data_IF_755861825236
#
_entry.id   IF_755861825236
#
_cell.length_a   1.000
_cell.length_b   1.000
_cell.length_c   1.000
_cell.angle_alpha   90.00
_cell.angle_beta   90.00
_cell.angle_gamma   90.00
#
_symmetry.space_group_name_H-M   'P 1'
#
loop_
_entity.id
_entity.type
_entity.pdbx_description
1 polymer ?
#
# COMPACT_ATOMS: atom_id res chain seq x y z
N UNK A 1 -20.25 24.51 -12.01
CA UNK A 1 -19.40 23.79 -11.65
C UNK A 1 -18.51 23.60 -12.47
N UNK A 2 -17.57 24.53 -12.16
CA UNK A 2 -16.26 24.15 -13.20
C UNK A 2 -15.11 23.19 -12.94
N UNK A 3 -14.30 22.35 -13.77
CA UNK A 3 -13.46 21.53 -13.10
C UNK A 3 -12.24 21.66 -12.11
N UNK A 4 -12.30 23.18 -12.04
CA UNK A 4 -11.63 23.68 -10.64
C UNK A 4 -11.97 23.65 -9.40
N UNK A 5 -13.42 23.52 -9.31
CA UNK A 5 -14.28 23.08 -8.19
C UNK A 5 -14.50 21.48 -7.62
N UNK A 6 -15.01 21.50 -8.80
CA UNK A 6 -15.74 19.37 -8.42
C UNK A 6 -15.14 18.73 -9.89
N UNK A 7 -13.79 17.78 -9.81
CA UNK A 7 -13.53 17.18 -10.34
C UNK A 7 -14.49 15.71 -10.56
N UNK A 8 -15.02 15.46 -11.14
CA UNK A 8 -15.93 14.00 -11.38
C UNK A 8 -15.00 12.96 -12.17
N UNK A 9 -15.23 11.70 -12.07
CA UNK A 9 -14.66 10.52 -12.36
C UNK A 9 -15.17 9.26 -12.23
N UNK A 10 -15.52 8.29 -13.40
CA UNK A 10 -16.23 6.92 -13.35
C UNK A 10 -15.44 6.06 -12.73
N UNK A 11 -16.12 5.71 -12.02
CA UNK A 11 -15.12 4.11 -10.89
C UNK A 11 -14.98 3.26 -11.97
N UNK A 12 -15.45 2.71 -13.13
CA UNK A 12 -15.87 1.77 -13.66
C UNK A 12 -15.12 1.59 -15.16
N UNK A 13 -14.88 3.14 -15.58
CA UNK A 13 -14.65 3.72 -17.35
C UNK A 13 -13.43 4.70 -16.79
N UNK A 14 -13.34 5.36 -15.89
CA UNK A 14 -12.02 5.99 -15.51
C UNK A 14 -10.74 5.09 -15.41
N UNK A 15 -9.54 5.48 -15.64
CA UNK A 15 -8.22 5.35 -15.08
C UNK A 15 -7.70 6.26 -13.69
N UNK A 16 -7.50 5.13 -12.79
CA UNK A 16 -7.75 5.92 -11.60
C UNK A 16 -5.88 5.79 -10.64
N UNK A 17 -5.38 6.93 -10.63
CA UNK A 17 -3.97 6.86 -9.65
C UNK A 17 -4.31 6.00 -8.49
N UNK A 18 -3.05 5.43 -7.80
CA UNK A 18 -2.97 5.01 -6.18
C UNK A 18 -3.48 6.08 -5.73
N UNK A 19 -3.09 7.24 -5.38
CA UNK A 19 -2.94 8.41 -5.02
C UNK A 19 -4.40 9.15 -4.98
N UNK A 20 -5.01 9.11 -5.79
CA UNK A 20 -6.42 8.90 -5.98
C UNK A 20 -7.49 8.28 -4.98
N UNK A 21 -7.53 7.26 -5.17
CA UNK A 21 -8.08 5.74 -3.98
C UNK A 21 -7.42 6.18 -3.42
N UNK A 22 -6.66 6.72 -2.64
CA UNK A 22 -6.44 6.48 -1.20
C UNK A 22 -7.22 7.52 -0.73
N UNK A 23 -6.84 8.84 -1.66
CA UNK A 23 -7.33 9.97 -1.21
C UNK A 23 -9.13 9.73 -1.15
N UNK A 24 -10.11 8.94 -1.48
CA UNK A 24 -11.41 8.29 -1.82
C UNK A 24 -11.34 7.51 -0.22
N UNK A 25 -10.91 6.74 -0.15
CA UNK A 25 -10.77 6.07 1.20
C UNK A 25 -10.49 6.55 2.25
N UNK A 26 -9.11 7.59 2.32
CA UNK A 26 -9.32 8.75 3.52
C UNK A 26 -10.33 9.51 3.54
N UNK A 27 -11.18 9.83 2.97
CA UNK A 27 -12.13 11.12 2.71
C UNK A 27 -13.34 10.50 3.30
N UNK A 28 -13.59 9.54 1.84
CA UNK A 28 -15.26 9.31 1.84
C UNK A 28 -16.71 10.76 2.07
N UNK A 29 -17.45 10.21 1.92
CA UNK A 29 -18.66 10.96 1.89
C UNK A 29 -18.99 11.59 3.74
N UNK A 30 -18.92 10.37 4.56
CA UNK A 30 -18.98 11.05 5.69
C UNK A 30 -18.14 11.88 6.24
N UNK A 31 -16.53 11.88 6.01
CA UNK A 31 -15.64 12.66 6.63
C UNK A 31 -16.09 14.40 6.67
N UNK A 32 -16.20 14.11 5.09
CA UNK A 32 -16.54 15.74 4.11
C UNK A 32 -17.52 16.09 5.10
N UNK A 33 -19.09 15.58 4.72
CA UNK A 33 -19.92 15.83 5.37
C UNK A 33 -19.88 16.38 6.71
N UNK A 34 -19.14 15.74 7.72
CA UNK A 34 -18.90 16.18 9.24
C UNK A 34 -18.18 17.82 8.73
N UNK A 35 -16.99 18.02 8.09
CA UNK A 35 -16.26 18.64 8.00
C UNK A 35 -17.43 19.79 8.00
N UNK A 36 -18.14 19.74 6.52
CA UNK A 36 -19.02 20.93 6.11
C UNK A 36 -19.78 21.46 7.40
N UNK A 37 -20.36 20.33 8.33
CA UNK A 37 -21.19 20.86 9.63
C UNK A 37 -20.47 21.32 10.64
N UNK A 38 -19.18 21.23 11.09
CA UNK A 38 -18.08 21.57 11.85
C UNK A 38 -17.97 23.21 11.82
N UNK A 39 -17.67 23.13 10.17
CA UNK A 39 -17.28 24.53 9.63
C UNK A 39 -18.35 25.26 9.44
N UNK A 40 -19.36 25.16 9.81
CA UNK A 40 -21.00 26.21 9.19
C UNK A 40 -20.97 25.95 7.25
N UNK A 41 -20.45 25.26 6.91
CA UNK A 41 -20.00 25.37 5.04
C UNK A 41 -21.43 25.06 4.20
N UNK A 42 -23.03 25.34 4.89
CA UNK A 42 -23.78 24.89 4.61
C UNK A 42 -24.36 26.29 3.95
N UNK A 43 -24.87 26.25 2.45
CA UNK A 43 -25.14 27.71 2.19
C UNK A 43 -26.39 27.27 1.16
N UNK A 44 -27.47 27.86 1.36
CA UNK A 44 -29.19 27.27 1.16
C UNK A 44 -29.53 25.59 1.01
N UNK A 45 -28.98 24.72 2.03
CA UNK A 45 -29.02 23.81 2.39
C UNK A 45 -28.00 22.95 1.64
N UNK A 46 -27.32 23.34 1.04
CA UNK A 46 -25.90 22.69 -0.18
C UNK A 46 -24.40 23.31 0.63
N UNK A 47 -24.30 21.99 0.31
CA UNK A 47 -22.33 22.14 0.56
C UNK A 47 -21.55 23.12 -0.25
N UNK A 48 -21.16 24.13 0.70
CA UNK A 48 -20.45 25.09 -0.03
C UNK A 48 -18.81 24.63 -0.52
N UNK A 49 -18.90 24.70 -1.73
CA UNK A 49 -17.39 24.07 -2.27
C UNK A 49 -16.60 25.77 -2.55
N UNK A 50 -17.13 26.66 -2.89
CA UNK A 50 -16.41 27.77 -3.20
C UNK A 50 -15.71 28.43 -2.21
N UNK A 51 -16.05 28.54 -0.72
CA UNK A 51 -15.25 28.73 0.45
C UNK A 51 -13.72 28.12 0.31
N UNK A 52 -12.86 29.31 1.39
CA UNK A 52 -11.51 28.89 1.11
C UNK A 52 -11.24 28.02 1.86
N UNK A 53 -11.93 27.40 2.92
CA UNK A 53 -11.89 26.14 4.00
C UNK A 53 -11.76 24.30 2.73
N UNK A 54 -12.88 24.44 2.09
CA UNK A 54 -12.57 23.50 1.37
C UNK A 54 -11.85 23.26 0.20
N UNK A 55 -10.78 24.14 -0.24
CA UNK A 55 -9.48 24.28 -0.50
C UNK A 55 -8.74 23.54 0.51
N UNK A 56 -9.02 24.02 1.62
CA UNK A 56 -8.05 23.34 2.86
C UNK A 56 -8.14 22.11 3.07
N UNK A 57 -9.38 21.74 2.92
CA UNK A 57 -9.83 20.15 3.37
C UNK A 57 -9.19 19.27 2.25
N UNK A 58 -9.30 20.22 1.08
CA UNK A 58 -8.75 18.80 -0.31
C UNK A 58 -7.21 18.77 -0.27
N UNK A 59 -6.47 19.97 0.31
CA UNK A 59 -4.88 19.71 0.65
C UNK A 59 -5.16 19.18 1.91
N UNK A 60 -5.07 18.96 2.73
CA UNK A 60 -5.13 18.43 4.13
C UNK A 60 -4.76 17.01 3.59
N UNK A 61 -6.46 16.77 3.05
CA UNK A 61 -6.73 15.41 2.54
C UNK A 61 -5.70 14.30 1.68
N UNK A 62 -5.11 15.37 0.31
CA UNK A 62 -3.88 15.07 -0.04
C UNK A 62 -2.74 14.52 0.65
N UNK A 63 -2.50 15.44 1.62
CA UNK A 63 -1.21 15.44 2.17
C UNK A 63 -1.34 13.94 3.27
N UNK A 64 -2.69 14.15 3.60
CA UNK A 64 -2.87 12.50 4.11
C UNK A 64 -2.44 11.07 3.45
N UNK A 65 -3.33 11.46 2.37
CA UNK A 65 -3.34 10.08 1.46
C UNK A 65 -1.99 9.69 1.10
N UNK A 66 -1.10 11.17 0.55
CA UNK A 66 0.42 10.50 0.21
C UNK A 66 1.26 10.26 1.28
N UNK A 67 1.48 11.00 2.24
CA UNK A 67 1.54 10.19 3.80
C UNK A 67 0.96 8.65 3.81
N UNK A 68 -0.18 8.29 3.85
CA UNK A 68 -0.41 6.75 4.01
C UNK A 68 0.11 6.08 2.82
N UNK A 69 0.40 6.43 1.78
CA UNK A 69 1.04 5.99 0.47
C UNK A 69 2.33 5.74 0.54
N UNK A 70 3.22 6.72 1.02
CA UNK A 70 4.91 6.93 1.77
C UNK A 70 4.56 5.70 3.03
N UNK A 71 4.18 5.35 3.88
CA UNK A 71 4.11 5.11 4.56
C UNK A 71 4.01 3.22 4.28
N UNK A 72 2.87 2.82 3.13
CA UNK A 72 2.59 1.94 2.85
C UNK A 72 3.91 1.09 2.02
N UNK A 73 4.48 2.19 1.07
CA UNK A 73 5.87 2.26 0.42
C UNK A 73 6.86 1.72 1.72
N UNK A 74 6.70 2.32 2.66
CA UNK A 74 8.17 2.07 3.06
C UNK A 74 8.12 0.92 4.38
N UNK A 75 6.94 0.48 4.81
CA UNK A 75 6.59 -0.55 5.34
C UNK A 75 6.84 -2.12 4.31
N UNK A 76 6.49 -2.02 3.04
CA UNK A 76 6.86 -2.63 2.23
C UNK A 76 8.22 -2.84 1.47
N UNK A 77 8.95 -2.01 1.62
CA UNK A 77 10.23 -1.91 1.68
C UNK A 77 11.36 -2.70 2.63
N UNK A 78 10.76 -2.03 4.29
CA UNK A 78 10.58 -2.82 5.29
C UNK A 78 10.80 -4.37 5.63
N UNK A 79 9.60 -4.78 4.55
CA UNK A 79 9.61 -6.11 4.31
C UNK A 79 10.33 -7.08 3.43
N UNK A 80 11.36 -6.37 2.78
CA UNK A 80 12.51 -7.13 2.28
C UNK A 80 13.17 -8.08 3.15
N UNK A 81 13.30 -9.24 2.84
CA UNK A 81 14.15 -10.47 3.89
C UNK A 81 15.45 -9.51 3.35
N UNK A 82 16.10 -9.01 4.36
CA UNK A 82 17.54 -9.08 4.69
C UNK A 82 17.71 -10.51 4.53
N UNK A 83 19.06 -10.50 3.70
CA UNK A 83 19.50 -11.66 2.65
C UNK A 83 19.20 -12.74 4.11
N UNK A 84 18.91 -13.99 3.90
CA UNK A 84 19.02 -15.18 4.79
C UNK A 84 20.54 -15.30 5.33
N UNK A 85 20.85 -15.28 6.47
CA UNK A 85 21.69 -15.42 6.67
C UNK A 85 22.29 -16.73 5.93
N UNK A 86 23.75 -16.33 4.79
CA UNK A 86 24.21 -17.29 3.85
C UNK A 86 24.25 -18.96 4.57
N UNK A 87 23.59 -19.63 4.80
CA UNK A 87 23.91 -20.82 5.05
C UNK A 87 25.05 -21.48 4.69
N UNK A 88 26.16 -21.49 5.59
CA UNK A 88 26.76 -22.45 4.51
C UNK A 88 26.93 -23.03 3.90
N UNK A 89 26.59 -23.33 2.67
CA UNK A 89 26.99 -24.46 1.86
C UNK A 89 28.19 -25.57 2.44
N UNK A 90 27.29 -26.72 3.09
CA UNK A 90 28.06 -27.97 3.31
C UNK A 90 28.14 -28.10 1.33
N UNK A 91 29.82 -28.62 1.16
CA UNK A 91 30.32 -29.00 0.17
C UNK A 91 30.26 -30.35 0.58
N UNK A 92 29.95 -31.20 -0.64
CA UNK A 92 29.71 -32.49 -0.18
C UNK A 92 31.89 -33.20 -0.01
N UNK A 93 32.13 -32.78 1.14
CA UNK A 93 33.73 -33.47 0.93
C UNK A 93 33.63 -35.06 0.37
N UNK A 94 33.58 -35.10 -0.51
CA UNK A 94 34.19 -36.47 -1.55
C UNK A 94 35.97 -36.11 -0.60
N UNK A 95 36.18 -37.44 0.02
CA UNK A 95 37.36 -37.75 0.27
C UNK A 95 37.12 -39.83 0.33
N UNK A 96 37.97 -39.81 -0.26
CA UNK A 96 38.52 -41.47 -0.47
C UNK A 96 38.52 -42.32 0.57
N UNK A 97 38.63 -43.83 0.00
CA UNK A 97 39.16 -44.71 0.40
C UNK A 97 38.98 -45.44 1.75
N UNK A 98 38.50 -47.06 1.44
CA UNK A 98 38.98 -48.26 1.64
C UNK A 98 37.98 -49.66 1.20
N UNK A 99 38.44 -49.80 0.34
CA UNK A 99 39.27 -51.04 -0.11
C UNK A 99 38.70 -51.93 0.68
N UNK A 100 38.29 -53.51 1.13
CA UNK A 100 38.13 -54.66 1.53
C UNK A 100 37.01 -55.35 2.18
N UNK A 101 36.74 -56.56 1.58
CA UNK A 101 35.61 -57.31 1.53
C UNK A 101 34.43 -58.22 0.81
N UNK A 102 35.03 -58.82 0.16
CA UNK A 102 34.07 -60.41 -0.14
C UNK A 102 33.13 -60.33 1.20
N UNK A 103 32.19 -60.89 1.15
CA UNK A 103 31.54 -62.18 1.74
C UNK A 103 30.26 -62.52 1.29
N UNK A 104 29.65 -63.01 -0.15
CA UNK A 104 28.60 -63.37 -0.42
C UNK A 104 28.36 -64.72 0.71
N UNK A 105 27.03 -64.61 1.27
CA UNK A 105 26.19 -65.39 2.30
C UNK A 105 24.77 -65.60 1.55
N UNK A 106 24.62 -67.21 1.01
CA UNK A 106 23.74 -67.68 -0.05
C UNK A 106 23.11 -68.86 0.96
N UNK A 107 21.87 -69.08 1.46
CA UNK A 107 21.35 -70.26 2.23
C UNK A 107 22.25 -70.30 3.67
N UNK A 108 21.03 -70.52 4.34
CA UNK A 108 19.89 -71.66 4.87
C UNK A 108 18.54 -71.16 5.45
#
# INVERSE_FOLDING_TARGET
>A
MGVHISFVRSLKMDRWKTKELKQMELGGNKNAKAFYEENFMYKDGKPDHEAPLHSRYKLELAAKAEAAIREEIQARMGQMPQGAPAQPVRQPAAAAQAIGGLQTDIFQ
#
